data_IF_816481915098
#
_entry.id   IF_816481915098
#
_cell.length_a   1.000
_cell.length_b   1.000
_cell.length_c   1.000
_cell.angle_alpha   90.00
_cell.angle_beta   90.00
_cell.angle_gamma   90.00
#
_symmetry.space_group_name_H-M   'P 1'
#
loop_
_entity.id
_entity.type
_entity.pdbx_description
1 polymer ?
#
# COMPACT_ATOMS: atom_id res chain seq x y z
N UNK A 1 2.65 -4.37 -10.23
CA UNK A 1 1.78 -4.91 -8.29
C UNK A 1 1.54 -6.51 -8.76
N UNK A 2 1.48 -7.20 -9.60
CA UNK A 2 1.62 -8.29 -9.59
C UNK A 2 2.57 -8.85 -8.59
N UNK A 3 3.73 -8.70 -8.69
CA UNK A 3 4.87 -9.02 -8.21
C UNK A 3 5.24 -8.76 -6.66
N UNK A 4 4.52 -7.83 -6.42
CA UNK A 4 3.93 -6.83 -5.00
C UNK A 4 3.54 -7.99 -4.45
N UNK A 5 2.06 -7.54 -4.80
CA UNK A 5 1.15 -8.42 -4.07
C UNK A 5 1.68 -9.59 -3.51
N UNK A 6 1.88 -10.96 -4.89
CA UNK A 6 2.79 -12.13 -4.24
C UNK A 6 3.64 -11.91 -3.63
N UNK A 7 4.40 -11.04 -3.33
CA UNK A 7 5.31 -10.87 -2.34
C UNK A 7 4.78 -10.41 -0.99
N UNK A 8 3.92 -10.17 -1.32
CA UNK A 8 2.96 -9.77 0.21
C UNK A 8 2.34 -11.11 0.77
N UNK A 9 1.86 -11.23 0.06
CA UNK A 9 0.96 -13.22 0.28
C UNK A 9 1.74 -14.06 0.66
N UNK A 10 3.28 -14.05 0.06
CA UNK A 10 3.99 -14.79 0.59
C UNK A 10 4.41 -14.37 2.37
N UNK A 11 5.07 -13.47 2.56
CA UNK A 11 5.29 -12.65 3.70
C UNK A 11 4.33 -13.07 4.53
N UNK A 12 3.02 -12.68 4.52
CA UNK A 12 1.64 -13.59 4.81
C UNK A 12 1.96 -14.73 5.42
N UNK A 13 2.18 -15.10 4.50
CA UNK A 13 2.51 -17.31 4.91
C UNK A 13 1.80 -17.81 4.06
N UNK A 14 0.90 -17.29 3.05
CA UNK A 14 0.42 -17.71 2.07
C UNK A 14 1.64 -18.20 0.73
N UNK A 15 1.37 -19.22 -0.08
CA UNK A 15 2.41 -20.12 -1.16
C UNK A 15 1.24 -19.66 -2.18
N UNK A 16 1.43 -18.88 -3.27
CA UNK A 16 1.24 -18.98 -4.18
C UNK A 16 1.56 -19.15 -5.83
N UNK A 17 1.16 -20.03 -6.14
CA UNK A 17 2.36 -20.86 -7.44
C UNK A 17 1.64 -20.51 -8.63
N UNK A 18 2.01 -20.37 -9.53
CA UNK A 18 1.78 -19.54 -10.94
C UNK A 18 2.18 -19.81 -11.99
N UNK A 19 1.55 -20.82 -12.83
CA UNK A 19 2.42 -21.08 -14.24
C UNK A 19 2.56 -19.68 -15.36
N UNK A 20 3.49 -20.27 -16.14
CA UNK A 20 3.88 -19.04 -16.94
C UNK A 20 2.94 -18.48 -17.15
N UNK A 21 1.75 -19.06 -17.85
CA UNK A 21 0.48 -18.32 -18.38
C UNK A 21 -0.82 -18.56 -18.00
N UNK A 22 -0.81 -19.07 -17.09
CA UNK A 22 -2.22 -19.14 -15.53
C UNK A 22 -2.51 -17.79 -15.79
N UNK A 23 -3.52 -17.82 -15.08
CA UNK A 23 -4.85 -16.80 -14.67
C UNK A 23 -5.58 -17.32 -13.17
N UNK A 24 -5.07 -18.69 -13.52
CA UNK A 24 -5.53 -19.35 -11.92
C UNK A 24 -4.47 -20.09 -11.53
N UNK A 25 -4.09 -19.32 -9.92
CA UNK A 25 -2.76 -19.95 -9.33
C UNK A 25 -3.44 -21.38 -8.74
N UNK A 26 -2.10 -21.66 -8.01
CA UNK A 26 -2.38 -22.75 -7.04
C UNK A 26 -2.17 -22.23 -5.62
N UNK A 27 -3.01 -22.05 -4.48
CA UNK A 27 -2.80 -21.77 -3.36
C UNK A 27 -2.30 -22.68 -2.42
N UNK A 28 -1.74 -22.72 -1.51
CA UNK A 28 -1.57 -24.18 -0.11
C UNK A 28 -2.58 -23.83 0.92
N UNK A 29 -3.72 -23.47 0.61
CA UNK A 29 -4.80 -23.43 1.14
C UNK A 29 -5.63 -23.54 0.46
N UNK A 30 -6.20 -24.90 1.21
CA UNK A 30 -7.50 -25.41 0.31
C UNK A 30 -9.03 -24.93 0.00
N UNK A 31 -9.38 -24.14 1.30
CA UNK A 31 -10.35 -23.16 1.43
C UNK A 31 -10.03 -21.90 0.16
N UNK A 32 -9.32 -21.59 -0.63
CA UNK A 32 -8.83 -20.88 -1.30
C UNK A 32 -8.83 -20.80 -2.75
N UNK A 33 -9.84 -20.37 -3.41
CA UNK A 33 -9.78 -20.40 -4.88
C UNK A 33 -9.90 -19.11 -5.55
N UNK A 34 -8.25 -18.86 -6.17
CA UNK A 34 -7.82 -17.52 -6.58
C UNK A 34 -7.91 -17.48 -7.96
N UNK A 35 -8.39 -15.94 -8.31
CA UNK A 35 -8.11 -16.11 -9.97
C UNK A 35 -7.41 -14.58 -9.89
N UNK A 36 -6.38 -14.58 -10.79
CA UNK A 36 -5.79 -12.87 -11.30
C UNK A 36 -6.52 -12.81 -12.45
N UNK A 37 -7.13 -11.15 -12.26
CA UNK A 37 -8.09 -10.69 -12.90
C UNK A 37 -7.14 -9.00 -13.03
N UNK A 38 -7.66 -7.89 -13.95
CA UNK A 38 -7.29 -6.93 -13.83
C UNK A 38 -7.96 -5.65 -12.74
N UNK A 39 -6.95 -5.15 -12.03
CA UNK A 39 -7.38 -4.60 -10.19
C UNK A 39 -8.63 -3.53 -11.25
N UNK A 40 -8.72 -3.04 -12.23
CA UNK A 40 -9.63 -2.47 -13.13
C UNK A 40 -10.79 -3.24 -12.97
N UNK A 41 -11.21 -4.27 -13.40
CA UNK A 41 -12.30 -4.86 -13.20
C UNK A 41 -12.82 -5.64 -11.94
N UNK A 42 -12.11 -5.40 -10.49
CA UNK A 42 -12.31 -6.28 -9.96
C UNK A 42 -13.35 -6.01 -8.99
N UNK A 43 -13.30 -4.48 -8.94
CA UNK A 43 -14.73 -4.23 -7.88
C UNK A 43 -15.93 -4.77 -8.24
N UNK A 44 -16.28 -4.69 -9.73
CA UNK A 44 -17.52 -5.31 -10.59
C UNK A 44 -17.46 -6.74 -10.14
N UNK A 45 -16.30 -7.19 -10.15
CA UNK A 45 -16.82 -8.84 -10.53
C UNK A 45 -16.94 -9.33 -8.59
N UNK A 46 -16.06 -8.55 -7.86
CA UNK A 46 -16.69 -8.75 -6.32
C UNK A 46 -18.09 -8.22 -6.13
N UNK A 47 -18.69 -7.30 -6.88
CA UNK A 47 -20.14 -6.70 -5.94
C UNK A 47 -21.03 -7.70 -7.09
N UNK A 48 -20.44 -8.35 -8.28
CA UNK A 48 -21.42 -9.37 -9.04
C UNK A 48 -21.59 -10.32 -8.32
N UNK A 49 -20.79 -11.38 -7.12
CA UNK A 49 -20.27 -12.54 -6.57
C UNK A 49 -19.59 -13.17 -7.07
N UNK A 50 -18.97 -13.14 -7.89
CA UNK A 50 -18.33 -14.09 -8.76
C UNK A 50 -16.79 -13.96 -7.90
N UNK A 51 -16.53 -13.16 -6.97
CA UNK A 51 -15.43 -13.13 -6.09
C UNK A 51 -15.93 -12.57 -4.73
N UNK A 52 -15.68 -13.39 -3.91
CA UNK A 52 -16.41 -14.02 -2.25
C UNK A 52 -15.36 -12.38 -1.95
N UNK A 53 -14.01 -11.67 -2.35
CA UNK A 53 -13.26 -10.64 -1.64
C UNK A 53 -11.95 -10.60 -2.85
N UNK A 54 -11.70 -9.83 -3.28
CA UNK A 54 -10.34 -8.96 -4.11
C UNK A 54 -9.54 -8.09 -3.61
N UNK A 55 -8.30 -8.05 -3.91
CA UNK A 55 -7.57 -6.65 -4.18
C UNK A 55 -7.63 -5.75 -5.59
N UNK A 56 -7.88 -4.65 -5.17
CA UNK A 56 -8.10 -3.39 -6.34
C UNK A 56 -7.73 -2.26 -5.57
N UNK A 57 -7.39 -0.99 -6.51
CA UNK A 57 -7.60 0.41 -6.07
C UNK A 57 -9.10 1.01 -5.35
N UNK A 58 -8.61 1.50 -4.28
CA UNK A 58 -9.40 2.34 -4.05
C UNK A 58 -10.60 3.53 -5.22
N UNK A 59 -9.51 3.83 -6.13
CA UNK A 59 -9.51 4.25 -7.31
C UNK A 59 -10.80 3.36 -8.39
N UNK A 60 -10.50 2.30 -8.28
CA UNK A 60 -11.58 1.43 -9.03
C UNK A 60 -12.74 1.38 -7.91
N UNK A 61 -12.77 1.25 -7.12
CA UNK A 61 -13.92 1.03 -6.27
C UNK A 61 -14.50 2.35 -6.45
N UNK A 62 -14.36 3.51 -6.34
CA UNK A 62 -15.19 4.37 -6.87
C UNK A 62 -15.25 4.73 -8.63
N UNK A 63 -14.34 4.57 -9.49
CA UNK A 63 -14.85 4.58 -11.09
C UNK A 63 -15.67 3.93 -11.37
N UNK A 64 -16.11 2.77 -11.07
CA UNK A 64 -16.85 1.22 -11.14
C UNK A 64 -18.18 1.98 -10.24
N UNK A 65 -18.22 2.44 -9.14
CA UNK A 65 -19.09 2.86 -8.68
C UNK A 65 -19.44 1.51 -7.75
N UNK A 66 -18.73 0.54 -7.50
CA UNK A 66 -19.15 -0.90 -6.89
C UNK A 66 -19.71 -0.42 -5.77
N UNK A 67 -20.44 -1.27 -5.26
CA UNK A 67 -21.28 -1.54 -3.69
C UNK A 67 -20.51 -2.44 -3.14
N UNK A 68 -19.85 -2.45 -2.62
CA UNK A 68 -18.76 -3.51 -2.34
C UNK A 68 -18.17 -2.79 -0.76
N UNK A 69 -18.19 -3.79 0.36
CA UNK A 69 -17.48 -3.39 1.63
C UNK A 69 -15.84 -3.20 1.35
N UNK A 70 -14.97 -2.30 1.97
CA UNK A 70 -13.80 -2.11 2.20
C UNK A 70 -13.14 -2.84 3.37
N UNK A 71 -13.01 -4.03 3.42
CA UNK A 71 -12.62 -4.70 4.63
C UNK A 71 -11.06 -4.08 5.12
N UNK A 72 -9.97 -3.75 4.10
CA UNK A 72 -8.93 -2.61 5.08
C UNK A 72 -8.23 -1.83 4.32
N UNK A 73 -7.18 -0.81 4.17
CA UNK A 73 -6.50 -0.43 3.17
C UNK A 73 -5.12 -1.35 3.20
N UNK A 74 -4.46 -1.48 2.46
CA UNK A 74 -2.88 -2.00 2.17
C UNK A 74 -2.51 -0.88 1.48
N UNK A 75 -1.64 -0.20 1.98
CA UNK A 75 -0.77 0.74 1.43
C UNK A 75 0.58 -0.10 1.58
N UNK A 76 1.00 -0.43 -0.23
CA UNK A 76 1.71 -0.90 -0.94
C UNK A 76 1.98 -0.68 -2.42
N UNK A 77 3.25 -0.56 -2.99
CA UNK A 77 2.85 -0.21 -4.63
C UNK A 77 4.04 -0.91 -4.83
N UNK A 78 4.13 -0.44 -6.40
CA UNK A 78 5.63 -1.65 -7.20
C UNK A 78 6.99 -0.77 -6.73
N UNK A 79 7.06 0.04 -6.08
CA UNK A 79 8.21 1.05 -5.87
C UNK A 79 8.03 1.39 -4.67
N UNK A 80 7.15 1.27 -3.34
CA UNK A 80 6.97 2.25 -2.59
C UNK A 80 6.27 1.96 -1.43
N UNK A 81 5.66 1.69 -0.54
CA UNK A 81 4.93 1.89 0.87
C UNK A 81 4.40 3.37 0.98
N UNK A 82 3.54 3.96 -0.50
CA UNK A 82 2.99 5.08 0.24
C UNK A 82 2.07 5.33 -0.97
N UNK A 83 0.97 6.73 -0.13
CA UNK A 83 -0.39 6.38 -0.83
C UNK A 83 0.53 6.91 -2.21
N UNK A 84 -0.88 6.74 -3.80
CA UNK A 84 -0.47 7.25 -4.98
C UNK A 84 -1.85 8.24 -4.80
N UNK A 85 -1.22 9.08 -5.71
CA UNK A 85 -2.70 10.49 -6.31
C UNK A 85 -3.02 10.64 -7.35
N UNK A 86 -4.19 10.69 -7.87
CA UNK A 86 -4.47 10.80 -9.33
C UNK A 86 -4.81 12.53 -8.98
N UNK A 87 -4.08 13.10 -10.05
CA UNK A 87 -3.88 14.43 -10.20
C UNK A 87 -3.98 14.73 -11.30
N UNK A 88 -4.87 16.04 -11.80
CA UNK A 88 -4.80 17.05 -12.55
C UNK A 88 -3.26 17.85 -13.05
N UNK A 89 -3.16 17.39 -14.22
CA UNK A 89 -1.84 18.06 -14.69
C UNK A 89 -1.67 18.26 -16.11
N UNK A 90 -0.93 19.46 -16.91
CA UNK A 90 -0.72 20.60 -17.81
C UNK A 90 0.52 20.78 -18.32
N UNK A 91 1.07 21.17 -19.48
CA UNK A 91 2.14 21.23 -19.79
C UNK A 91 2.38 22.37 -19.06
N UNK A 92 3.69 22.59 -18.48
CA UNK A 92 4.14 23.35 -18.06
C UNK A 92 3.78 25.04 -18.39
N UNK A 93 4.26 24.76 -19.50
CA UNK A 93 4.00 26.30 -20.17
C UNK A 93 2.62 26.96 -20.30
N UNK A 94 1.10 25.49 -20.30
CA UNK A 94 -0.31 25.95 -20.25
C UNK A 94 -0.39 27.19 -19.36
N UNK A 95 -1.32 28.00 -20.01
CA UNK A 95 -2.32 28.89 -19.33
C UNK A 95 -3.14 28.47 -17.93
N UNK A 96 -3.60 27.18 -18.12
CA UNK A 96 -4.54 26.66 -17.42
C UNK A 96 -3.90 26.72 -15.66
N UNK A 97 -4.11 27.34 -14.98
CA UNK A 97 -3.95 27.64 -13.52
C UNK A 97 -4.57 26.81 -12.67
N UNK A 98 -5.96 26.75 -12.58
CA UNK A 98 -6.62 26.12 -11.69
C UNK A 98 -8.00 25.08 -12.47
N UNK A 99 -8.77 24.52 -11.70
CA UNK A 99 -9.62 23.45 -12.67
C UNK A 99 -10.68 24.67 -13.45
N UNK A 100 -11.15 25.52 -13.04
CA UNK A 100 -11.85 26.66 -13.63
C UNK A 100 -11.54 26.82 -14.83
N UNK A 101 -10.16 26.53 -15.19
CA UNK A 101 -9.75 27.19 -16.39
C UNK A 101 -9.77 25.91 -17.78
N UNK A 102 -10.90 24.94 -17.06
CA UNK A 102 -10.53 23.41 -18.08
C UNK A 102 -12.17 23.59 -18.37
N UNK A 103 -13.11 24.95 -18.28
CA UNK A 103 -14.29 24.71 -19.31
C UNK A 103 -13.85 24.65 -20.41
N UNK A 104 -14.62 23.96 -21.03
CA UNK A 104 -14.91 23.49 -22.55
C UNK A 104 -13.40 23.11 -22.99
N UNK A 105 -12.56 22.30 -22.11
CA UNK A 105 -11.27 21.81 -22.52
C UNK A 105 -11.64 19.99 -22.61
N UNK A 106 -10.37 19.75 -22.82
CA UNK A 106 -10.41 18.18 -23.52
C UNK A 106 -9.16 17.62 -22.53
N UNK A 107 -9.93 16.21 -21.82
CA UNK A 107 -8.51 15.61 -20.72
C UNK A 107 -8.77 14.57 -21.19
N UNK A 108 -7.70 13.95 -20.88
CA UNK A 108 -7.72 12.11 -21.21
C UNK A 108 -7.45 11.74 -20.05
N UNK A 109 -7.99 10.22 -19.08
CA UNK A 109 -7.79 10.20 -18.49
C UNK A 109 -7.93 8.30 -18.16
N UNK A 110 -7.22 7.32 -17.53
CA UNK A 110 -7.78 6.07 -17.36
C UNK A 110 -8.81 6.50 -16.06
N UNK A 111 -9.20 7.24 -15.16
CA UNK A 111 -10.68 7.62 -14.49
C UNK A 111 -11.46 8.36 -14.86
N UNK A 112 -12.29 8.38 -15.80
CA UNK A 112 -13.52 9.01 -16.41
C UNK A 112 -14.53 9.47 -15.90
N UNK A 113 -14.77 8.25 -14.65
CA UNK A 113 -16.46 9.32 -13.94
C UNK A 113 -15.95 9.97 -12.75
N UNK A 114 -14.76 9.50 -12.12
CA UNK A 114 -14.03 10.10 -11.34
C UNK A 114 -13.80 11.28 -11.22
N UNK A 115 -13.34 11.91 -12.35
CA UNK A 115 -12.87 13.02 -13.22
C UNK A 115 -14.00 13.58 -13.88
N UNK A 116 -14.89 13.08 -14.15
CA UNK A 116 -16.57 13.62 -14.46
C UNK A 116 -16.99 14.18 -13.55
N UNK A 117 -17.18 13.69 -12.09
CA UNK A 117 -17.52 13.96 -10.88
C UNK A 117 -16.90 15.07 -9.84
N UNK A 118 -15.38 15.03 -10.12
CA UNK A 118 -14.29 16.23 -9.79
C UNK A 118 -14.99 17.69 -10.12
N UNK A 119 -15.24 17.55 -11.46
CA UNK A 119 -15.33 18.69 -12.22
C UNK A 119 -16.52 19.05 -12.42
N UNK A 120 -17.45 18.46 -12.11
CA UNK A 120 -19.01 18.87 -11.76
C UNK A 120 -19.09 19.48 -10.20
N UNK A 121 -18.45 18.84 -9.18
CA UNK A 121 -18.36 19.48 -7.72
C UNK A 121 -17.34 21.00 -7.79
N UNK A 122 -16.59 20.99 -8.91
CA UNK A 122 -16.28 22.40 -9.28
C UNK A 122 -17.35 23.61 -10.14
N UNK A 123 -17.76 22.76 -10.93
CA UNK A 123 -18.81 23.88 -11.62
C UNK A 123 -18.63 23.45 -12.76
N UNK A 124 -17.39 23.01 -13.45
CA UNK A 124 -16.68 22.68 -14.73
C UNK A 124 -17.38 21.61 -15.40
N UNK A 125 -17.87 21.89 -16.90
CA UNK A 125 -17.79 21.46 -18.10
C UNK A 125 -16.49 21.04 -19.24
N UNK A 126 -15.98 19.94 -19.06
CA UNK A 126 -14.93 19.25 -19.98
C UNK A 126 -14.99 18.18 -20.53
N UNK A 127 -14.82 17.61 -21.86
CA UNK A 127 -14.51 17.00 -22.67
C UNK A 127 -13.57 15.80 -22.11
N UNK A 128 -14.23 14.72 -21.55
CA UNK A 128 -13.29 13.93 -20.53
C UNK A 128 -13.24 12.41 -21.53
N UNK A 129 -12.06 12.23 -22.30
CA UNK A 129 -11.94 11.20 -22.86
C UNK A 129 -10.93 10.27 -22.26
N UNK A 130 -11.79 8.62 -22.42
CA UNK A 130 -10.80 7.32 -22.21
C UNK A 130 -9.69 7.59 -22.76
N UNK A 131 -8.36 7.15 -21.49
CA UNK A 131 -7.06 6.47 -21.98
C UNK A 131 -6.45 5.81 -21.57
N UNK A 132 -5.79 4.71 -22.32
CA UNK A 132 -5.31 3.40 -22.15
C UNK A 132 -3.68 3.52 -21.30
N UNK A 133 -3.61 4.84 -21.10
CA UNK A 133 -1.95 5.24 -20.14
C UNK A 133 -1.22 5.74 -21.39
N UNK A 134 0.13 6.23 -21.00
CA UNK A 134 0.81 6.86 -21.86
C UNK A 134 -0.01 8.38 -22.34
N UNK A 135 -0.22 8.54 -21.20
CA UNK A 135 -1.52 10.42 -21.06
C UNK A 135 -0.26 11.22 -21.07
N UNK A 136 0.52 11.75 -20.62
CA UNK A 136 1.73 12.37 -20.63
C UNK A 136 2.18 12.89 -21.63
N UNK A 137 2.10 11.89 -22.94
CA UNK A 137 2.56 12.01 -24.23
C UNK A 137 1.43 12.53 -25.31
N UNK A 138 0.09 13.06 -24.57
CA UNK A 138 -0.88 13.30 -25.49
C UNK A 138 -1.43 15.24 -25.00
N UNK A 139 -0.47 15.33 -24.34
CA UNK A 139 -0.68 17.06 -24.18
C UNK A 139 0.97 17.62 -24.73
N UNK A 140 0.67 19.09 -25.69
CA UNK A 140 -0.54 19.56 -25.54
C UNK A 140 -1.07 19.55 -26.81
N UNK A 141 -1.06 18.61 -27.67
CA UNK A 141 -0.48 17.74 -29.32
C UNK A 141 -2.82 17.53 -28.81
N UNK A 142 -3.14 16.48 -28.44
CA UNK A 142 -4.11 15.81 -28.29
C UNK A 142 -5.11 16.08 -27.64
N UNK A 143 -5.10 16.72 -26.32
CA UNK A 143 -5.91 17.32 -24.79
C UNK A 143 -5.17 18.28 -24.45
N UNK A 144 -5.85 19.20 -23.74
CA UNK A 144 -5.47 20.12 -23.04
C UNK A 144 -4.89 20.49 -21.36
N UNK A 145 -5.26 18.62 -21.11
CA UNK A 145 -4.96 18.27 -19.68
C UNK A 145 -4.71 16.90 -19.62
N UNK A 146 -4.44 16.34 -18.50
CA UNK A 146 -4.42 15.06 -18.63
C UNK A 146 -5.33 14.45 -16.87
N UNK A 147 -5.87 13.56 -16.36
CA UNK A 147 -5.73 13.17 -15.15
C UNK A 147 -4.92 11.69 -14.89
N UNK A 148 -3.85 11.87 -14.10
CA UNK A 148 -3.28 10.43 -13.82
C UNK A 148 -2.64 10.24 -13.08
N UNK A 149 -2.35 8.77 -12.37
CA UNK A 149 -2.10 8.45 -11.42
C UNK A 149 -0.02 8.74 -10.83
N UNK A 150 0.09 9.31 -9.63
CA UNK A 150 1.31 9.16 -9.60
C UNK A 150 1.97 9.24 -7.95
N UNK A 151 2.80 8.78 -7.52
CA UNK A 151 3.48 8.62 -5.91
C UNK A 151 4.15 10.09 -5.93
N UNK A 152 5.13 10.60 -6.95
CA UNK A 152 6.16 11.46 -6.50
C UNK A 152 6.09 12.54 -7.63
N UNK A 153 5.49 12.24 -8.36
CA UNK A 153 5.62 13.34 -9.71
C UNK A 153 6.48 13.40 -10.85
N UNK A 154 7.01 12.23 -10.60
CA UNK A 154 8.63 12.37 -10.94
C UNK A 154 8.40 12.13 -12.62
N UNK A 155 7.45 11.04 -13.35
CA UNK A 155 7.14 10.93 -14.46
C UNK A 155 6.13 12.12 -15.15
N UNK A 156 5.50 13.18 -14.34
CA UNK A 156 4.83 14.03 -14.78
C UNK A 156 6.22 15.34 -15.23
N UNK A 157 7.22 15.58 -14.41
CA UNK A 157 8.41 16.20 -14.07
C UNK A 157 8.85 16.25 -15.57
N UNK A 158 9.28 14.79 -15.74
CA UNK A 158 10.04 14.58 -16.53
C UNK A 158 9.62 14.92 -18.23
N UNK A 159 8.25 14.72 -18.08
CA UNK A 159 7.45 15.00 -19.09
C UNK A 159 6.94 16.63 -19.76
N UNK A 160 7.56 17.48 -18.40
CA UNK A 160 7.81 18.45 -18.70
C UNK A 160 6.02 19.06 -18.42
N UNK A 161 5.65 17.92 -17.40
CA UNK A 161 3.99 18.47 -17.25
C UNK A 161 4.18 19.35 -15.49
N UNK A 162 3.56 19.78 -14.84
CA UNK A 162 2.98 20.45 -13.72
C UNK A 162 1.86 20.01 -13.48
N UNK A 163 1.41 19.95 -12.07
CA UNK A 163 0.51 19.46 -11.06
C UNK A 163 -0.25 20.57 -11.09
N UNK A 164 -1.83 20.61 -11.45
CA UNK A 164 -2.83 21.90 -10.80
C UNK A 164 -3.73 21.68 -9.57
N UNK A 165 -4.08 20.55 -9.41
CA UNK A 165 -4.48 20.01 -8.32
C UNK A 165 -5.09 18.28 -8.30
N UNK A 166 -5.50 17.57 -7.23
CA UNK A 166 -4.86 16.47 -6.86
C UNK A 166 -6.51 15.81 -6.63
N UNK A 167 -6.91 15.30 -7.61
CA UNK A 167 -8.63 14.70 -7.37
C UNK A 167 -8.72 13.74 -6.40
N UNK A 168 -7.97 12.69 -5.89
CA UNK A 168 -8.15 11.73 -5.07
C UNK A 168 -7.19 11.50 -4.48
N UNK A 169 -6.44 10.49 -3.28
CA UNK A 169 -5.67 9.76 -2.81
C UNK A 169 -6.37 8.51 -3.31
N UNK A 170 -5.19 7.15 -2.89
CA UNK A 170 -5.72 6.23 -3.58
C UNK A 170 -4.72 5.12 -2.81
N UNK A 171 -5.12 3.94 -2.68
CA UNK A 171 -3.95 2.53 -2.74
C UNK A 171 -4.54 1.32 -2.53
N UNK A 172 -4.06 0.78 -2.61
CA UNK A 172 -4.70 -0.80 -2.69
C UNK A 172 -5.59 -1.20 -1.36
N UNK A 173 -7.04 -1.90 -1.77
CA UNK A 173 -7.62 -2.31 -0.60
C UNK A 173 -8.26 -3.52 -0.72
N UNK A 174 -8.38 -4.22 0.07
CA UNK A 174 -9.01 -5.75 -0.11
C UNK A 174 -10.47 -5.43 0.42
N UNK A 175 -11.43 -5.66 -0.68
CA UNK A 175 -13.07 -5.83 -1.00
C UNK A 175 -13.65 -6.98 -0.81
N UNK A 176 -14.67 -6.96 -0.36
CA UNK A 176 -15.74 -8.05 -0.28
C UNK A 176 -16.64 -7.98 -0.42
N UNK A 177 -17.19 -9.27 -1.48
CA UNK A 177 -18.97 -8.81 -1.41
C UNK A 177 -19.73 -8.88 -0.53
N UNK A 178 -20.78 -8.36 -0.63
CA UNK A 178 -22.10 -8.13 0.84
C UNK A 178 -22.29 -9.10 1.70
N UNK A 179 -22.97 -9.94 0.43
CA UNK A 179 -23.31 -11.37 0.72
C UNK A 179 -22.15 -12.47 1.85
N UNK A 180 -21.23 -12.37 0.62
CA UNK A 180 -19.73 -13.29 1.47
C UNK A 180 -19.43 -12.83 2.87
N UNK A 181 -19.58 -10.95 2.92
CA UNK A 181 -19.27 -10.51 4.14
C UNK A 181 -20.44 -10.78 5.69
N UNK A 182 -21.41 -10.79 4.61
CA UNK A 182 -22.60 -11.48 5.98
C UNK A 182 -22.44 -12.98 6.26
N UNK A 183 -21.89 -13.73 5.59
CA UNK A 183 -21.88 -14.83 6.01
C UNK A 183 -20.66 -14.94 6.91
N UNK A 184 -21.07 -15.85 8.22
CA UNK A 184 -19.88 -15.89 9.08
C UNK A 184 -18.41 -16.51 8.88
N UNK A 185 -18.52 -17.52 8.24
CA UNK A 185 -17.75 -18.37 7.56
C UNK A 185 -16.69 -17.96 6.93
N UNK A 186 -17.27 -17.06 5.61
CA UNK A 186 -16.96 -16.60 4.53
C UNK A 186 -16.01 -15.07 5.50
N UNK A 187 -16.86 -14.35 5.66
CA UNK A 187 -16.34 -13.16 6.31
C UNK A 187 -14.72 -13.58 7.61
N UNK A 188 -15.17 -14.59 8.82
CA UNK A 188 -14.21 -14.92 9.15
C UNK A 188 -12.73 -15.41 8.41
N UNK A 189 -12.68 -16.31 7.32
CA UNK A 189 -11.78 -16.70 5.85
C UNK A 189 -10.94 -14.73 5.97
N UNK A 190 -12.14 -13.87 5.40
CA UNK A 190 -11.65 -12.87 4.73
C UNK A 190 -10.94 -11.87 6.07
N UNK A 191 -11.54 -11.98 7.25
CA UNK A 191 -10.63 -11.68 8.53
C UNK A 191 -9.58 -11.63 8.48
N UNK A 192 -9.45 -12.90 8.36
CA UNK A 192 -8.14 -13.77 8.78
C UNK A 192 -7.24 -13.16 7.43
N UNK A 193 -7.64 -13.54 6.53
CA UNK A 193 -6.13 -13.04 5.13
C UNK A 193 -6.01 -11.40 5.17
N UNK A 194 -7.17 -10.74 5.86
CA UNK A 194 -6.76 -9.15 5.75
C UNK A 194 -5.67 -8.88 7.07
N UNK A 195 -6.31 -9.48 8.32
CA UNK A 195 -5.07 -9.41 9.44
C UNK A 195 -3.43 -10.02 9.36
N UNK A 196 -3.24 -10.76 8.12
CA UNK A 196 -2.30 -11.63 7.95
C UNK A 196 -1.05 -10.43 6.97
N UNK A 197 -2.14 -10.39 5.84
CA UNK A 197 -1.67 -9.01 4.58
C UNK A 197 -1.34 -7.46 5.78
N UNK A 198 -2.01 -7.04 6.46
CA UNK A 198 -1.68 -6.46 7.15
C UNK A 198 -0.25 -6.54 8.33
N UNK A 199 -0.37 -7.55 9.08
CA UNK A 199 0.68 -7.64 9.83
C UNK A 199 2.39 -8.38 9.10
N UNK A 200 2.34 -8.22 7.68
CA UNK A 200 3.27 -8.55 6.75
C UNK A 200 3.71 -7.20 6.53
N UNK A 201 3.00 -5.89 6.12
CA UNK A 201 2.69 -4.63 5.97
C UNK A 201 3.47 -3.89 7.07
N UNK A 202 2.71 -4.25 8.29
CA UNK A 202 3.48 -3.98 9.38
C UNK A 202 4.75 -4.55 9.77
N UNK A 203 4.96 -5.21 9.77
CA UNK A 203 6.43 -5.33 9.64
C UNK A 203 7.50 -4.76 8.32
N UNK A 204 6.83 -4.07 7.97
CA UNK A 204 8.16 -3.63 6.44
C UNK A 204 8.76 -2.55 7.18
N UNK A 205 10.16 -2.46 6.84
CA UNK A 205 11.08 -1.46 7.61
C UNK A 205 11.44 -1.96 8.92
N UNK A 206 11.15 -2.25 9.52
CA UNK A 206 11.02 -3.26 10.98
C UNK A 206 12.03 -4.34 11.07
N UNK A 207 12.90 -4.53 12.11
CA UNK A 207 13.80 -5.25 12.49
C UNK A 207 13.07 -5.66 13.99
N UNK A 208 13.73 -6.97 14.10
CA UNK A 208 13.68 -7.75 15.66
C UNK A 208 15.30 -7.41 16.02
N UNK A 209 15.67 -6.85 17.35
CA UNK A 209 16.69 -6.65 17.80
C UNK A 209 16.75 -7.38 19.39
N UNK A 210 17.86 -8.35 19.38
CA UNK A 210 18.31 -9.15 20.89
C UNK A 210 20.07 -8.85 21.30
N UNK A 211 20.11 -8.72 22.46
CA UNK A 211 21.26 -8.61 23.19
C UNK A 211 20.95 -8.69 24.38
N UNK A 212 22.30 -8.75 25.01
CA UNK A 212 22.60 -9.44 26.68
C UNK A 212 23.30 -7.94 27.09
N UNK A 213 22.78 -7.74 28.20
CA UNK A 213 23.45 -6.27 28.78
C UNK A 213 23.67 -6.16 30.42
N UNK A 214 24.62 -6.02 30.34
CA UNK A 214 24.45 -5.98 32.42
C UNK A 214 23.17 -5.50 33.12
N UNK A 215 22.82 -5.69 33.85
CA UNK A 215 21.30 -5.02 34.62
C UNK A 215 21.78 -4.07 34.81
N UNK A 216 22.94 -3.29 35.75
CA UNK A 216 23.16 -1.87 35.97
C UNK A 216 22.65 -1.07 34.84
N UNK A 217 23.12 -1.37 33.69
CA UNK A 217 23.42 -0.67 32.46
C UNK A 217 22.04 -0.60 31.73
N UNK A 218 20.53 -1.65 32.11
CA UNK A 218 19.54 -1.50 31.67
C UNK A 218 18.70 -0.26 31.14
N UNK A 219 18.39 0.15 32.30
CA UNK A 219 17.67 1.70 32.74
C UNK A 219 18.60 2.34 31.41
N UNK A 220 19.52 2.84 31.52
CA UNK A 220 20.15 3.84 30.54
C UNK A 220 20.04 3.20 29.31
N UNK A 221 19.94 2.29 29.07
CA UNK A 221 20.23 1.20 27.35
C UNK A 221 18.31 1.33 26.79
N UNK A 222 17.34 1.43 27.92
CA UNK A 222 16.42 1.53 27.70
C UNK A 222 15.64 3.09 27.48
N UNK A 223 16.37 4.11 27.46
CA UNK A 223 16.23 5.65 27.12
C UNK A 223 16.52 5.70 25.89
N UNK A 224 17.53 4.70 25.25
CA UNK A 224 18.04 5.23 23.93
C UNK A 224 17.30 4.04 23.07
N UNK A 225 16.89 3.36 23.37
CA UNK A 225 15.99 1.93 22.48
C UNK A 225 14.38 2.56 22.34
N UNK A 226 13.67 2.74 21.02
CA UNK A 226 12.74 2.60 20.59
C UNK A 226 12.04 1.66 20.37
N UNK A 227 10.89 1.46 21.11
CA UNK A 227 10.11 0.01 20.90
C UNK A 227 8.73 0.17 20.57
N UNK A 228 8.17 -0.99 19.99
CA UNK A 228 6.77 -0.71 19.85
C UNK A 228 5.47 -0.51 20.68
N UNK A 229 6.28 -0.89 22.19
CA UNK A 229 5.89 -0.74 23.03
C UNK A 229 6.83 -0.59 24.35
N UNK A 230 7.12 -1.55 25.57
CA UNK A 230 8.24 -1.32 26.18
C UNK A 230 9.23 -2.56 25.38
N UNK A 231 10.62 -2.95 25.60
CA UNK A 231 11.41 -4.04 25.05
C UNK A 231 11.16 -4.95 26.27
N UNK A 232 11.22 -6.41 25.66
CA UNK A 232 11.08 -7.46 26.91
C UNK A 232 12.73 -7.77 27.41
N UNK A 233 12.26 -7.97 28.67
CA UNK A 233 13.82 -8.19 29.56
C UNK A 233 13.34 -9.52 29.95
N UNK A 234 14.62 -10.22 29.35
CA UNK A 234 14.45 -11.24 30.49
C UNK A 234 16.07 -11.33 31.59
N UNK A 235 15.33 -13.04 32.67
CA UNK A 235 16.75 -12.77 32.98
C UNK A 235 17.76 -13.77 32.67
N UNK A 236 19.23 -13.66 32.85
CA UNK A 236 20.20 -14.98 32.14
C UNK A 236 20.25 -15.92 33.25
N UNK A 237 21.26 -16.80 32.83
CA UNK A 237 21.19 -17.97 33.86
C UNK A 237 22.69 -17.44 34.88
N UNK A 238 23.13 -15.90 34.28
CA UNK A 238 24.24 -14.87 35.17
C UNK A 238 23.28 -13.70 35.99
N UNK A 239 22.68 -13.84 36.76
CA UNK A 239 21.39 -12.24 37.72
C UNK A 239 22.22 -11.45 37.23
N UNK A 240 23.64 -10.62 37.16
CA UNK A 240 23.62 -9.61 37.21
C UNK A 240 23.98 -9.12 35.23
N UNK A 241 23.28 -10.15 34.59
CA UNK A 241 23.17 -9.91 33.18
C UNK A 241 21.42 -9.78 32.99
N UNK A 242 21.17 -9.46 31.83
CA UNK A 242 19.93 -9.12 30.85
C UNK A 242 19.74 -9.68 29.80
N UNK A 243 18.92 -10.07 29.08
CA UNK A 243 18.68 -10.51 27.63
C UNK A 243 17.31 -9.12 27.07
N UNK A 244 17.88 -8.47 26.26
CA UNK A 244 16.70 -7.38 26.01
C UNK A 244 16.32 -7.65 24.69
N UNK A 245 14.65 -7.52 24.16
CA UNK A 245 14.75 -7.75 22.59
C UNK A 245 13.03 -6.78 22.70
N UNK A 246 13.61 -5.96 21.53
CA UNK A 246 12.81 -5.14 20.74
C UNK A 246 12.33 -5.29 19.27
N UNK A 247 11.18 -4.40 19.00
CA UNK A 247 11.23 -4.59 17.33
C UNK A 247 10.98 -2.72 17.47
N UNK A 248 12.25 -2.67 15.92
CA UNK A 248 12.57 -1.11 15.72
C UNK A 248 12.71 -0.83 14.76
N UNK A 249 12.24 0.23 14.29
CA UNK A 249 12.77 0.28 12.21
C UNK A 249 14.14 0.47 12.31
N UNK A 250 14.12 -0.56 10.98
CA UNK A 250 15.53 -0.68 10.35
C UNK A 250 16.51 0.51 10.43
N UNK A 251 15.93 1.72 9.88
CA UNK A 251 16.75 3.16 9.94
C UNK A 251 17.49 3.20 10.97
N UNK A 252 17.04 2.88 12.38
CA UNK A 252 17.05 3.46 13.48
C UNK A 252 18.45 1.63 13.99
N UNK A 253 18.31 0.52 14.09
CA UNK A 253 19.46 -0.10 14.16
C UNK A 253 20.56 -0.06 13.79
N UNK A 254 20.92 0.94 12.94
CA UNK A 254 21.80 1.09 12.02
C UNK A 254 23.04 1.92 13.27
N UNK A 255 22.60 3.32 13.52
CA UNK A 255 23.13 4.28 14.68
C UNK A 255 22.89 3.33 15.62
N UNK A 256 21.80 2.65 16.39
CA UNK A 256 21.57 2.29 17.92
C UNK A 256 22.37 1.02 18.09
N UNK A 257 23.10 0.61 17.50
CA UNK A 257 24.03 -0.89 17.46
C UNK A 257 25.41 -0.28 17.98
N UNK A 258 26.01 0.88 16.84
CA UNK A 258 27.09 0.83 17.81
C UNK A 258 26.98 1.74 18.85
N UNK A 259 25.64 2.11 19.18
CA UNK A 259 26.17 3.04 20.84
C UNK A 259 25.92 2.16 21.88
N UNK A 260 24.76 0.86 21.80
CA UNK A 260 24.48 0.30 23.01
C UNK A 260 25.89 -1.00 23.20
N UNK A 261 26.89 -1.05 21.74
CA UNK A 261 27.92 -1.75 21.98
C UNK A 261 28.95 -0.69 22.77
N UNK A 262 28.87 0.25 22.77
CA UNK A 262 30.11 1.10 23.71
C UNK A 262 29.43 1.39 24.71
N UNK A 263 28.36 1.01 25.34
CA UNK A 263 27.60 0.92 26.38
C UNK A 263 27.88 -0.72 27.60
N UNK A 264 28.86 -1.48 26.60
CA UNK A 264 29.15 -3.08 27.18
C UNK A 264 28.40 -3.86 26.37
N UNK A 265 26.98 -3.46 26.16
CA UNK A 265 26.27 -5.30 25.41
C UNK A 265 26.55 -5.58 24.49
N UNK A 266 26.38 -7.09 24.59
CA UNK A 266 27.11 -8.38 23.86
C UNK A 266 25.84 -9.07 23.47
N UNK A 267 26.14 -10.02 22.32
CA UNK A 267 25.54 -10.59 21.66
C UNK A 267 24.30 -9.85 20.71
N UNK A 268 24.41 -9.20 20.12
CA UNK A 268 23.96 -8.00 19.76
C UNK A 268 23.50 -8.69 18.43
N UNK A 269 21.74 -9.30 18.07
CA UNK A 269 21.67 -9.74 16.95
C UNK A 269 20.05 -9.43 16.32
N UNK A 270 20.72 -8.87 14.91
CA UNK A 270 19.54 -7.83 14.22
C UNK A 270 18.80 -9.46 13.28
N UNK A 271 17.55 -9.93 13.08
CA UNK A 271 16.77 -10.38 12.50
C UNK A 271 15.72 -9.61 11.63
N UNK A 272 15.14 -9.95 10.56
CA UNK A 272 13.96 -9.88 9.70
C UNK A 272 13.03 -10.20 10.31
N UNK A 273 12.05 -9.60 9.88
CA UNK A 273 10.75 -10.28 10.51
C UNK A 273 9.60 -9.67 9.41
N UNK A 274 9.04 -11.07 9.27
CA UNK A 274 8.05 -11.12 8.20
C UNK A 274 6.64 -10.60 8.64
N UNK A 275 5.73 -10.89 10.08
CA UNK A 275 4.72 -10.67 10.49
C UNK A 275 5.17 -9.54 11.50
N UNK A 276 4.11 -8.33 12.06
CA UNK A 276 4.05 -7.82 13.57
C UNK A 276 2.53 -7.41 13.53
N UNK A 277 1.90 -8.13 14.19
CA UNK A 277 0.78 -8.25 14.76
C UNK A 277 0.43 -7.19 15.94
N UNK A 278 0.16 -5.77 15.72
CA UNK A 278 0.16 -4.94 17.32
C UNK A 278 -0.55 -4.99 17.98
#
# INVERSE_FOLDING_TARGET
MEDATLKLFSRAGFNITKGSRSYTPSWDDPEIDGRFVRAQEMSRYVEDGFFDCGLTGRDWVKENGSDVEVVTDLVYSRASNRISKWVLAVPEASDIKSVKDLQGKKIATELVQVTKDFLASHGVEAEVEFSWGATEVKVPELVDAIVDLTETGSSLRANKLRIVDVLMETNTVLIANKEAWANPEKRAKIESISLMLDAALQADGKVGLKLNLERSKLADALKQMPALRNPTVSSLADDSWVAVETVIEKKVSRDLIPALKAMGAEGIVEYPLNKVVP
#
